data_IF_349713286617
#
_entry.id   IF_349713286617
#
_cell.length_a   1.000
_cell.length_b   1.000
_cell.length_c   1.000
_cell.angle_alpha   90.00
_cell.angle_beta   90.00
_cell.angle_gamma   90.00
#
_symmetry.space_group_name_H-M   'P 1'
#
loop_
_entity.id
_entity.type
_entity.pdbx_description
1 polymer ?
#
# COMPACT_ATOMS: atom_id res chain seq x y z
N UNK A 1 -33.96 7.24 8.49
CA UNK A 1 -33.99 8.76 8.19
C UNK A 1 -33.04 8.55 6.59
N UNK A 2 -33.77 9.00 5.52
CA UNK A 2 -32.51 9.74 4.29
C UNK A 2 -32.43 10.64 4.60
N UNK A 3 -30.98 10.84 3.80
CA UNK A 3 -30.74 12.66 3.81
C UNK A 3 -31.46 13.36 3.08
N UNK A 4 -31.74 14.33 3.52
CA UNK A 4 -32.22 15.54 1.87
C UNK A 4 -31.52 16.91 2.61
N UNK A 5 -31.58 18.03 1.81
CA UNK A 5 -30.95 18.91 2.44
C UNK A 5 -31.52 19.63 3.79
N UNK A 6 -32.91 19.09 3.76
CA UNK A 6 -33.59 20.05 5.14
C UNK A 6 -32.57 19.15 6.48
N UNK A 7 -32.27 18.21 5.89
CA UNK A 7 -32.15 17.27 7.27
C UNK A 7 -30.06 17.37 7.47
N UNK A 8 -29.98 18.47 7.01
CA UNK A 8 -28.51 18.80 7.79
C UNK A 8 -27.66 18.75 9.08
N UNK A 9 -28.71 19.44 9.88
CA UNK A 9 -28.62 19.56 11.20
C UNK A 9 -28.57 18.09 11.74
N UNK A 10 -29.46 16.49 11.05
CA UNK A 10 -29.60 15.43 11.68
C UNK A 10 -28.48 14.96 11.14
N UNK A 11 -27.93 14.63 9.94
CA UNK A 11 -26.58 14.13 9.56
C UNK A 11 -25.25 14.88 10.78
N UNK A 12 -25.50 15.76 11.11
CA UNK A 12 -24.61 16.85 11.97
C UNK A 12 -24.85 15.73 13.02
N UNK A 13 -25.58 15.59 13.89
CA UNK A 13 -25.86 15.44 14.98
C UNK A 13 -25.82 13.47 14.95
N UNK A 14 -26.05 13.18 13.88
CA UNK A 14 -25.95 11.57 13.81
C UNK A 14 -25.15 11.02 12.60
N UNK A 15 -23.54 11.70 12.67
CA UNK A 15 -22.47 11.30 11.98
C UNK A 15 -22.48 9.38 11.55
N UNK A 16 -22.83 8.40 12.21
CA UNK A 16 -23.01 6.87 12.07
C UNK A 16 -24.26 6.85 10.88
N UNK A 17 -25.25 7.38 11.00
CA UNK A 17 -26.25 7.77 9.87
C UNK A 17 -25.93 7.78 8.44
N UNK A 18 -24.75 9.12 8.64
CA UNK A 18 -23.90 9.24 6.89
C UNK A 18 -22.89 7.99 6.56
N UNK A 19 -22.24 7.92 7.55
CA UNK A 19 -21.66 6.95 7.11
C UNK A 19 -21.97 5.23 6.75
N UNK A 20 -22.98 4.84 7.14
CA UNK A 20 -23.49 3.53 7.18
C UNK A 20 -24.48 3.54 5.95
N UNK A 21 -25.02 4.99 5.57
CA UNK A 21 -25.80 4.91 4.24
C UNK A 21 -24.81 5.65 2.71
N UNK A 22 -23.42 6.08 3.25
CA UNK A 22 -22.69 5.54 2.13
C UNK A 22 -22.26 4.44 1.88
N UNK A 23 -21.84 3.45 2.91
CA UNK A 23 -21.58 2.57 2.49
C UNK A 23 -22.51 1.23 1.63
N UNK A 24 -24.13 1.80 2.38
CA UNK A 24 -25.21 0.71 1.69
C UNK A 24 -25.82 1.46 0.19
N UNK A 25 -24.77 3.03 0.11
CA UNK A 25 -25.55 3.08 -1.00
C UNK A 25 -24.21 3.04 -2.41
N UNK A 26 -23.07 3.02 -1.68
CA UNK A 26 -21.90 3.05 -2.88
C UNK A 26 -21.62 1.56 -3.06
N UNK A 27 -22.33 1.01 -3.79
CA UNK A 27 -21.96 -0.53 -3.85
C UNK A 27 -21.00 -1.12 -4.89
N UNK A 28 -19.99 -0.02 -5.53
CA UNK A 28 -19.06 -0.22 -6.38
C UNK A 28 -17.89 0.26 -5.39
N UNK A 29 -17.79 1.16 -5.19
CA UNK A 29 -16.56 1.66 -4.10
C UNK A 29 -16.73 0.94 -2.40
N UNK A 30 -15.39 1.22 -2.05
CA UNK A 30 -15.06 0.83 -1.30
C UNK A 30 -13.74 1.58 -0.41
N UNK A 31 -13.96 1.86 0.74
CA UNK A 31 -12.68 2.74 1.56
C UNK A 31 -12.42 2.24 2.85
N UNK A 32 -11.46 1.89 3.17
CA UNK A 32 -10.55 1.37 4.02
C UNK A 32 -9.95 2.63 5.01
N UNK A 33 -10.06 3.18 5.96
CA UNK A 33 -9.15 4.04 6.80
C UNK A 33 -9.21 5.54 5.80
N UNK A 34 -10.34 6.09 5.13
CA UNK A 34 -10.26 6.59 3.87
C UNK A 34 -9.65 7.10 2.47
N UNK A 35 -9.14 5.51 2.47
CA UNK A 35 -8.12 4.92 1.19
C UNK A 35 -9.54 4.62 0.43
N UNK A 36 -9.32 5.04 -0.93
CA UNK A 36 -10.67 3.77 -1.94
C UNK A 36 -9.33 2.64 -2.39
N UNK A 37 -10.37 1.40 -2.53
CA UNK A 37 -9.69 0.09 -2.38
C UNK A 37 -10.35 0.17 -4.33
N UNK A 38 -9.36 -0.35 -4.69
CA UNK A 38 -9.80 -0.45 -5.84
C UNK A 38 -10.71 -1.79 -6.52
N UNK A 39 -11.23 -1.70 -7.29
CA UNK A 39 -11.89 -2.75 -7.96
C UNK A 39 -11.38 -4.45 -7.69
N UNK A 40 -10.04 -4.11 -8.90
CA UNK A 40 -9.37 -4.98 -8.59
C UNK A 40 -8.48 -5.88 -7.42
N UNK A 41 -8.84 -5.18 -6.49
CA UNK A 41 -8.31 -5.28 -5.42
C UNK A 41 -8.77 -6.52 -4.48
N UNK A 42 -8.20 -7.60 -3.88
CA UNK A 42 -8.97 -8.92 -3.35
C UNK A 42 -10.12 -8.59 -2.57
N UNK A 43 -9.29 -7.47 -1.78
CA UNK A 43 -10.45 -6.96 -0.65
C UNK A 43 -11.36 -6.39 -0.66
N UNK A 44 -11.70 -6.20 -2.16
CA UNK A 44 -12.58 -5.22 -2.45
C UNK A 44 -14.17 -6.23 -2.58
N UNK A 45 -14.49 -5.88 -1.55
CA UNK A 45 -16.23 -6.23 -1.45
C UNK A 45 -16.98 -5.19 -0.98
N UNK A 46 -17.88 -4.45 -1.81
CA UNK A 46 -18.28 -3.12 -1.06
C UNK A 46 -19.90 -3.74 -1.08
N UNK A 47 -20.61 -3.54 -0.53
CA UNK A 47 -21.71 -3.48 0.12
C UNK A 47 -21.86 -4.94 0.96
N UNK A 48 -20.57 -5.68 1.52
CA UNK A 48 -20.74 -7.43 1.68
C UNK A 48 -21.01 -6.58 3.60
N UNK A 49 -20.72 -5.09 4.34
CA UNK A 49 -21.01 -5.11 5.62
C UNK A 49 -21.85 -4.28 6.11
N UNK A 50 -22.21 -4.59 7.21
CA UNK A 50 -23.59 -3.83 7.55
C UNK A 50 -23.10 -2.53 8.35
N UNK A 51 -21.82 -1.96 8.86
CA UNK A 51 -21.59 -0.69 9.00
C UNK A 51 -20.31 -0.79 8.59
N UNK A 52 -19.92 0.98 7.89
CA UNK A 52 -18.93 1.34 7.61
C UNK A 52 -17.56 1.20 8.82
N UNK A 53 -17.72 0.75 10.13
CA UNK A 53 -16.78 0.68 10.86
C UNK A 53 -16.49 -0.91 10.54
N UNK A 54 -17.53 -2.06 10.80
CA UNK A 54 -17.37 -3.10 9.92
C UNK A 54 -16.67 -3.82 9.23
N UNK A 55 -16.70 -2.67 7.93
CA UNK A 55 -16.04 -2.60 6.38
C UNK A 55 -14.48 -2.12 7.09
N UNK A 56 -14.02 -1.17 7.68
CA UNK A 56 -13.04 -0.44 8.15
C UNK A 56 -12.50 -1.80 9.09
N UNK A 57 -12.90 -2.47 9.98
CA UNK A 57 -11.49 -3.05 10.59
C UNK A 57 -11.76 -4.46 9.91
N UNK A 58 -12.89 -5.26 9.07
CA UNK A 58 -12.71 -6.48 8.41
C UNK A 58 -11.29 -6.34 7.41
N UNK A 59 -11.81 -5.35 6.67
CA UNK A 59 -10.42 -4.96 5.67
C UNK A 59 -9.25 -4.49 6.51
N UNK A 60 -9.22 -4.08 7.13
CA UNK A 60 -7.64 -3.40 7.42
C UNK A 60 -7.07 -5.05 8.25
N UNK A 61 -7.94 -5.96 8.76
CA UNK A 61 -7.20 -6.84 9.49
C UNK A 61 -6.70 -8.24 8.95
N UNK A 62 -7.64 -8.22 7.35
CA UNK A 62 -7.11 -8.91 6.25
C UNK A 62 -5.98 -8.44 5.31
N UNK A 63 -5.63 -6.84 5.35
CA UNK A 63 -4.75 -6.26 5.12
C UNK A 63 -3.36 -6.40 5.72
N UNK A 64 -3.46 -6.71 6.99
CA UNK A 64 -2.27 -6.85 8.16
C UNK A 64 -1.96 -8.22 7.88
N UNK A 65 -2.90 -9.16 7.87
CA UNK A 65 -3.09 -10.50 7.83
C UNK A 65 -1.86 -11.39 6.50
N UNK A 66 -2.34 -10.53 5.11
CA UNK A 66 -1.87 -10.70 4.08
C UNK A 66 -0.84 -10.97 4.29
N UNK A 67 0.01 -12.10 3.81
CA UNK A 67 1.39 -12.49 3.26
C UNK A 67 2.14 -11.82 2.04
N UNK A 68 0.75 -12.33 1.14
CA UNK A 68 1.29 -11.78 -0.11
C UNK A 68 1.24 -10.22 -0.54
N UNK A 69 2.23 -10.00 -1.54
CA UNK A 69 2.83 -8.49 -2.15
C UNK A 69 3.39 -8.79 -3.15
N UNK A 70 4.15 -6.86 -2.60
CA UNK A 70 5.35 -7.10 -3.76
C UNK A 70 6.67 -6.58 -3.09
N UNK A 71 8.02 -6.76 -3.07
CA UNK A 71 8.96 -6.24 -2.85
C UNK A 71 9.42 -5.21 -4.27
N UNK A 72 9.52 -3.77 -4.02
CA UNK A 72 10.18 -2.65 -4.75
C UNK A 72 11.83 -2.23 -4.90
N UNK A 73 12.05 -1.97 -5.56
CA UNK A 73 13.09 -0.79 -5.43
C UNK A 73 12.88 0.69 -6.24
N UNK A 74 12.71 1.69 -5.31
CA UNK A 74 12.59 2.58 -5.60
C UNK A 74 13.87 3.74 -5.45
N UNK A 75 13.88 4.80 -6.75
CA UNK A 75 14.67 5.71 -6.76
C UNK A 75 14.22 6.99 -6.63
N UNK A 76 15.55 7.83 -6.35
CA UNK A 76 14.82 9.35 -6.61
C UNK A 76 16.05 10.39 -6.56
N UNK A 77 16.58 11.05 -7.91
CA UNK A 77 17.49 11.71 -8.11
C UNK A 77 18.34 12.59 -7.21
N UNK A 78 17.53 13.05 -6.45
CA UNK A 78 17.87 13.57 -4.83
C UNK A 78 19.11 12.88 -4.27
N UNK A 79 19.00 11.59 -4.35
CA UNK A 79 19.82 10.48 -3.40
C UNK A 79 20.57 9.75 -4.84
N UNK A 80 21.23 10.06 -5.51
CA UNK A 80 21.67 9.07 -7.10
C UNK A 80 22.20 8.18 -6.76
N UNK A 81 22.99 7.66 -5.78
CA UNK A 81 23.72 6.96 -5.04
C UNK A 81 22.99 5.86 -4.19
N UNK A 82 21.95 6.58 -3.95
CA UNK A 82 21.18 5.33 -3.14
C UNK A 82 19.39 4.70 -3.96
N UNK A 83 19.19 3.29 -3.48
CA UNK A 83 17.94 2.87 -3.44
C UNK A 83 17.55 2.37 -2.60
N UNK A 84 15.99 2.56 -2.72
CA UNK A 84 15.24 1.65 -1.80
C UNK A 84 14.70 0.75 -1.97
N UNK A 85 14.70 0.02 -0.89
CA UNK A 85 14.08 -1.68 -1.22
C UNK A 85 12.89 -1.59 -0.15
N UNK A 86 11.64 -1.68 -0.34
CA UNK A 86 10.64 -1.75 0.35
C UNK A 86 9.12 -2.95 -0.12
N UNK A 87 8.64 -3.35 0.74
CA UNK A 87 7.10 -4.39 0.54
C UNK A 87 5.95 -3.36 0.74
N UNK A 88 5.04 -3.79 -0.43
CA UNK A 88 3.30 -3.34 -0.13
C UNK A 88 2.68 -4.32 -0.60
N UNK A 89 1.70 -3.79 -0.81
CA UNK A 89 0.48 -4.72 -1.20
C UNK A 89 0.57 -4.22 -2.32
N UNK A 90 0.35 -3.36 -3.07
CA UNK A 90 0.23 -2.22 -4.01
C UNK A 90 1.83 -1.48 -4.49
N UNK A 91 2.65 -1.84 -4.83
CA UNK A 91 4.13 -0.96 -5.04
C UNK A 91 3.55 0.32 -5.36
N UNK A 92 2.86 0.49 -6.67
CA UNK A 92 2.47 2.00 -6.92
C UNK A 92 1.85 2.59 -6.41
N UNK A 93 0.56 2.24 -5.73
CA UNK A 93 0.17 2.97 -4.29
C UNK A 93 1.00 3.41 -3.52
N UNK A 94 2.14 2.09 -3.03
CA UNK A 94 2.91 2.86 -1.91
C UNK A 94 3.83 3.74 -2.86
N UNK A 95 3.94 3.81 -3.91
CA UNK A 95 5.38 4.84 -4.91
C UNK A 95 4.11 6.39 -4.42
N UNK A 96 3.01 6.53 -4.83
CA UNK A 96 2.24 7.37 -4.87
C UNK A 96 1.97 8.00 -3.15
N UNK A 97 2.37 7.14 -2.29
CA UNK A 97 2.17 7.34 -0.97
C UNK A 97 3.73 8.32 -0.61
N UNK A 98 4.85 8.09 -1.35
CA UNK A 98 6.24 9.06 -1.13
C UNK A 98 5.86 10.15 -1.89
N UNK A 99 5.27 10.34 -3.10
CA UNK A 99 5.49 11.31 -3.56
C UNK A 99 4.79 12.02 -3.06
N UNK A 100 4.07 12.28 -1.82
CA UNK A 100 3.86 13.32 -1.30
C UNK A 100 4.74 13.99 -0.58
N UNK A 101 5.55 13.21 -0.18
CA UNK A 101 6.54 13.82 0.85
C UNK A 101 7.70 14.51 0.13
N UNK A 102 7.82 14.33 -1.52
CA UNK A 102 8.91 15.60 -2.13
C UNK A 102 7.71 16.11 -3.34
N UNK A 103 8.28 17.64 -2.99
CA UNK A 103 7.62 19.00 -3.69
C UNK A 103 7.45 18.60 -5.05
N UNK A 104 9.02 17.81 -5.91
CA UNK A 104 8.49 17.84 -7.09
C UNK A 104 8.28 16.59 -7.67
N UNK A 105 7.66 15.61 -6.36
CA UNK A 105 7.36 14.35 -6.87
C UNK A 105 8.04 13.33 -7.51
N UNK A 106 9.39 13.10 -7.37
CA UNK A 106 10.57 12.86 -8.27
C UNK A 106 10.80 11.26 -8.39
N UNK A 107 10.20 10.34 -6.83
CA UNK A 107 10.30 9.10 -6.78
C UNK A 107 9.92 8.27 -8.00
N UNK A 108 10.73 7.22 -8.64
CA UNK A 108 10.51 6.30 -9.57
C UNK A 108 10.54 5.05 -8.92
N UNK A 109 9.41 4.41 -8.97
CA UNK A 109 9.52 2.73 -9.09
C UNK A 109 10.16 2.20 -10.58
N UNK A 110 11.91 1.63 -9.54
CA UNK A 110 12.70 0.97 -11.01
C UNK A 110 12.03 -0.43 -11.11
N UNK A 111 11.93 -1.77 -10.31
CA UNK A 111 11.03 -2.54 -10.43
C UNK A 111 10.61 -3.27 -9.02
N UNK A 112 9.72 -4.27 -9.41
CA UNK A 112 8.71 -4.85 -8.17
C UNK A 112 8.75 -6.39 -9.04
N UNK A 113 8.34 -7.12 -7.53
CA UNK A 113 8.53 -8.24 -7.99
C UNK A 113 7.19 -8.88 -6.69
N UNK A 114 6.15 -9.64 -7.54
CA UNK A 114 4.93 -9.93 -6.83
C UNK A 114 5.68 -11.16 -6.20
N UNK A 115 5.90 -11.31 -4.50
CA UNK A 115 6.21 -12.48 -3.57
C UNK A 115 4.69 -13.41 -2.61
N UNK A 116 4.26 -14.52 -2.08
CA UNK A 116 3.98 -14.83 -1.35
C UNK A 116 4.13 -14.75 -0.17
N UNK A 117 5.30 -14.08 0.41
CA UNK A 117 5.02 -13.62 1.60
C UNK A 117 6.26 -11.95 1.45
N UNK A 118 6.08 -11.28 1.80
CA UNK A 118 6.47 -9.64 1.39
C UNK A 118 7.18 -9.75 2.48
N UNK A 119 7.27 -9.85 4.28
CA UNK A 119 7.63 -9.49 5.36
C UNK A 119 9.01 -10.09 5.15
N UNK A 120 8.75 -11.35 4.63
CA UNK A 120 10.16 -12.20 4.45
C UNK A 120 10.93 -11.94 3.43
N UNK A 121 10.02 -12.02 2.04
CA UNK A 121 11.32 -11.49 0.91
C UNK A 121 12.01 -10.33 1.36
N UNK A 122 11.46 -9.13 1.62
CA UNK A 122 11.77 -7.68 2.14
C UNK A 122 12.97 -7.99 3.05
N UNK A 123 12.64 -8.64 3.93
CA UNK A 123 13.78 -8.94 5.34
C UNK A 123 15.08 -9.62 4.51
N UNK A 124 14.68 -10.44 3.77
CA UNK A 124 16.23 -11.90 3.33
C UNK A 124 16.76 -10.84 2.37
N UNK A 125 15.75 -9.95 1.25
CA UNK A 125 16.62 -9.16 0.70
C UNK A 125 17.86 -7.74 1.36
N UNK A 126 16.88 -7.26 2.23
CA UNK A 126 17.97 -6.19 3.14
C UNK A 126 19.29 -7.03 3.61
N UNK A 127 19.14 -8.63 4.06
CA UNK A 127 19.95 -8.91 4.86
C UNK A 127 21.08 -9.50 3.28
N UNK A 128 20.70 -9.45 2.77
CA UNK A 128 21.36 -10.27 1.32
C UNK A 128 22.68 -8.61 1.02
N UNK A 129 21.48 -7.60 0.54
CA UNK A 129 21.71 -6.25 0.20
C UNK A 129 23.08 -5.48 1.12
N UNK A 130 23.18 -5.25 2.58
CA UNK A 130 23.59 -5.05 3.53
C UNK A 130 24.96 -5.56 3.98
N UNK A 131 24.79 -7.05 3.17
CA UNK A 131 26.88 -7.77 3.06
C UNK A 131 27.76 -6.92 1.94
N UNK A 132 26.87 -7.01 0.62
CA UNK A 132 27.35 -6.09 -0.27
C UNK A 132 27.84 -4.64 -0.09
N UNK A 133 26.50 -4.05 0.03
CA UNK A 133 26.71 -2.55 0.34
C UNK A 133 26.23 -1.78 1.85
N UNK A 134 26.79 -0.27 1.58
CA UNK A 134 25.70 0.53 3.07
C UNK A 134 24.81 0.66 2.65
N UNK A 135 24.09 0.43 4.11
CA UNK A 135 22.87 0.48 4.75
C UNK A 135 22.64 1.81 5.53
N UNK A 136 21.64 2.25 4.93
CA UNK A 136 20.86 3.25 5.79
C UNK A 136 19.28 2.91 6.05
N UNK A 137 18.74 1.95 7.10
CA UNK A 137 17.65 1.50 7.08
C UNK A 137 17.13 0.77 5.88
N UNK A 138 16.09 1.13 4.84
CA UNK A 138 15.80 0.84 3.97
C UNK A 138 16.47 1.51 2.55
N UNK A 139 17.14 1.95 2.62
CA UNK A 139 18.38 2.73 1.75
C UNK A 139 19.62 1.84 1.72
N UNK A 140 20.27 1.58 0.57
CA UNK A 140 21.27 1.11 -0.27
C UNK A 140 21.73 1.95 -1.10
N UNK A 141 23.24 1.92 -0.98
CA UNK A 141 24.47 2.61 -1.57
C UNK A 141 24.78 2.03 -2.51
N UNK A 142 23.96 1.66 -4.25
CA UNK A 142 24.46 1.06 -4.57
C UNK A 142 23.35 1.33 -6.07
N UNK A 143 23.96 0.95 -7.40
CA UNK A 143 23.09 1.36 -8.29
C UNK A 143 21.47 0.24 -8.19
N UNK A 144 20.49 0.69 -8.82
CA UNK A 144 19.01 0.09 -8.81
C UNK A 144 19.55 -1.54 -9.95
N UNK A 145 20.04 -1.37 -10.71
CA UNK A 145 20.65 -2.69 -11.45
C UNK A 145 21.58 -3.51 -10.64
N UNK A 146 22.32 -3.07 -9.84
CA UNK A 146 23.59 -3.78 -8.75
C UNK A 146 22.36 -4.66 -7.79
N UNK A 147 20.94 -3.52 -7.33
CA UNK A 147 20.47 -4.13 -5.99
C UNK A 147 19.05 -5.12 -7.29
N UNK A 148 18.72 -4.42 -8.28
CA UNK A 148 18.30 -5.68 -9.02
C UNK A 148 18.46 -7.27 -9.13
N UNK A 149 20.01 -7.31 -9.60
CA UNK A 149 21.08 -8.48 -9.75
C UNK A 149 21.18 -9.20 -8.65
N UNK A 150 21.22 -8.64 -7.45
CA UNK A 150 21.83 -8.85 -6.69
C UNK A 150 20.46 -10.13 -5.50
N UNK A 151 19.34 -9.39 -5.74
CA UNK A 151 18.08 -9.74 -4.99
C UNK A 151 17.40 -10.67 -5.99
N UNK A 152 17.73 -10.90 -7.35
CA UNK A 152 16.95 -11.27 -8.67
C UNK A 152 16.25 -12.86 -8.35
N UNK A 153 17.39 -13.45 -7.93
CA UNK A 153 17.10 -15.00 -7.99
C UNK A 153 16.16 -14.92 -6.21
N UNK A 154 16.26 -14.46 -4.94
CA UNK A 154 15.72 -14.29 -4.20
C UNK A 154 14.17 -14.10 -4.44
N UNK A 155 14.06 -13.58 -5.34
CA UNK A 155 13.01 -13.13 -5.60
C UNK A 155 12.41 -14.33 -6.04
N UNK A 156 12.47 -14.65 -7.16
CA UNK A 156 12.00 -16.02 -7.96
C UNK A 156 11.95 -16.77 -6.71
N UNK A 157 12.79 -17.18 -5.78
CA UNK A 157 12.06 -17.75 -4.82
C UNK A 157 10.98 -18.08 -3.82
N UNK A 158 10.91 -16.56 -3.91
CA UNK A 158 9.53 -16.02 -2.88
C UNK A 158 7.96 -16.19 -3.84
N UNK A 159 8.48 -16.35 -5.08
CA UNK A 159 7.62 -15.84 -6.03
C UNK A 159 5.94 -17.25 -6.00
#
# INVERSE_FOLDING_TARGET
MIYTKTDGKYYKDNPERVRQRSLIHDKTKMHVNGKYVRKDHPLHKPGRYKTFTDAAFDSLAKYEMSKEGQVYIITNPNFPEWIKVGMAIDSEDRLNGYQTSSPFRDYSLFTSWSVSDRRSAESEAHSLLEKSFDRRGEWFKCTPEQAQEAVAELMENHQ
#
